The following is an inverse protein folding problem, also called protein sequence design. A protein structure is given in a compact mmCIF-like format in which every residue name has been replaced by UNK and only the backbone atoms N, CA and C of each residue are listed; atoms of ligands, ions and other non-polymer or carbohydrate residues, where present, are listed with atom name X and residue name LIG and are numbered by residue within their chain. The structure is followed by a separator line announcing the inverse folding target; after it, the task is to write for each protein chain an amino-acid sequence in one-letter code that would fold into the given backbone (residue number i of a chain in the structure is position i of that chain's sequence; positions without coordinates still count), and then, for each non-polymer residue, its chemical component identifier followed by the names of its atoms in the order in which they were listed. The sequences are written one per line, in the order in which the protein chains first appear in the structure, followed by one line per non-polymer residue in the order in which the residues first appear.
data_IF_993609129706
#
_entry.id   IF_993609129706
#
_cell.length_a   1.000
_cell.length_b   1.000
_cell.length_c   1.000
_cell.angle_alpha   90.00
_cell.angle_beta   90.00
_cell.angle_gamma   90.00
#
_symmetry.space_group_name_H-M   'P 1'
#
loop_
_entity.id
_entity.type
_entity.pdbx_description
1 polymer ?
#
# COMPACT_ATOMS: atom_id res chain seq x y z
N UNK A 1 17.72 23.33 -30.81
CA UNK A 1 17.95 24.41 -30.54
C UNK A 1 19.04 25.05 -30.45
N UNK A 2 19.46 26.64 -30.37
CA UNK A 2 20.22 27.35 -29.26
C UNK A 2 20.23 26.98 -28.32
N UNK A 3 19.67 26.80 -27.85
CA UNK A 3 20.04 26.15 -26.17
C UNK A 3 20.37 24.99 -26.27
N UNK A 4 19.92 23.76 -27.07
CA UNK A 4 20.23 22.48 -26.87
C UNK A 4 21.77 22.86 -27.34
N UNK A 5 21.98 22.89 -28.01
CA UNK A 5 23.57 23.07 -29.28
C UNK A 5 24.37 23.84 -27.81
N UNK A 6 23.95 24.86 -27.36
CA UNK A 6 24.88 25.33 -26.04
C UNK A 6 25.01 24.18 -24.93
N UNK A 7 24.12 23.57 -24.62
CA UNK A 7 24.19 22.31 -23.61
C UNK A 7 24.61 21.17 -23.83
N UNK A 8 25.15 20.54 -25.25
CA UNK A 8 25.80 19.42 -25.81
C UNK A 8 27.03 19.78 -25.95
N UNK A 9 27.55 21.19 -26.21
CA UNK A 9 28.85 21.88 -26.15
C UNK A 9 29.54 21.83 -25.00
N UNK A 10 28.69 22.05 -23.88
CA UNK A 10 29.07 22.15 -22.63
C UNK A 10 29.15 20.75 -22.25
N UNK A 11 28.29 19.33 -22.25
CA UNK A 11 28.53 17.77 -22.21
C UNK A 11 29.78 17.55 -22.83
N UNK A 12 30.11 17.96 -24.33
CA UNK A 12 31.31 17.80 -24.53
C UNK A 12 32.33 18.21 -24.02
N UNK A 13 32.58 19.77 -23.94
CA UNK A 13 34.17 20.37 -23.12
C UNK A 13 34.03 19.95 -21.82
N UNK A 14 33.29 19.71 -20.81
CA UNK A 14 33.22 18.35 -19.60
C UNK A 14 34.00 16.84 -19.87
N UNK A 15 33.34 16.66 -20.77
CA UNK A 15 34.17 15.68 -21.09
C UNK A 15 35.43 15.39 -21.64
N UNK A 16 35.62 16.09 -22.62
CA UNK A 16 37.17 16.68 -23.60
C UNK A 16 37.76 16.81 -22.01
N UNK A 17 37.39 17.70 -20.65
CA UNK A 17 38.21 18.11 -19.77
C UNK A 17 38.83 17.02 -18.89
N UNK A 18 38.17 15.73 -19.05
CA UNK A 18 39.06 14.44 -18.38
C UNK A 18 40.01 13.61 -18.69
N UNK A 19 40.43 13.81 -20.19
CA UNK A 19 41.33 13.17 -20.68
C UNK A 19 42.69 14.46 -21.75
N UNK A 20 43.87 13.88 -21.76
CA UNK A 20 44.74 14.41 -22.31
C UNK A 20 44.57 14.94 -23.18
N UNK A 21 45.25 15.80 -24.43
CA UNK A 21 45.34 16.83 -25.71
C UNK A 21 45.24 16.11 -26.21
N UNK A 22 44.29 15.30 -27.36
CA UNK A 22 44.55 14.31 -28.65
C UNK A 22 43.89 13.17 -28.31
N UNK A 23 43.33 12.94 -26.61
CA UNK A 23 43.06 11.30 -26.71
C UNK A 23 41.03 11.34 -27.09
N UNK A 24 40.41 12.40 -27.85
CA UNK A 24 39.57 12.87 -27.53
C UNK A 24 39.28 13.38 -28.89
N UNK A 25 38.70 12.80 -30.34
CA UNK A 25 38.41 13.01 -31.38
C UNK A 25 37.21 13.77 -31.49
N UNK A 26 36.80 14.85 -31.86
CA UNK A 26 35.67 15.12 -32.72
C UNK A 26 35.58 14.34 -33.76
N UNK A 27 34.05 13.68 -33.92
CA UNK A 27 33.97 12.86 -35.04
C UNK A 27 32.57 13.08 -35.84
N UNK A 28 32.16 14.47 -35.68
CA UNK A 28 30.94 14.61 -36.59
C UNK A 28 29.68 15.11 -35.41
N UNK A 29 28.91 14.89 -36.10
CA UNK A 29 27.39 14.80 -35.09
C UNK A 29 26.41 13.91 -35.88
N UNK A 30 25.74 13.26 -34.85
CA UNK A 30 24.52 12.08 -34.71
C UNK A 30 23.40 12.58 -34.33
N UNK A 31 22.58 13.03 -35.21
CA UNK A 31 20.75 13.23 -34.79
C UNK A 31 19.92 12.16 -34.28
N UNK A 32 20.04 13.10 -33.16
CA UNK A 32 18.79 11.85 -32.28
C UNK A 32 17.30 12.14 -31.95
N UNK A 33 16.44 11.48 -32.67
CA UNK A 33 15.15 11.94 -32.43
C UNK A 33 14.32 11.88 -30.62
N UNK A 34 14.39 13.45 -30.11
CA UNK A 34 13.81 13.13 -29.00
C UNK A 34 12.21 13.29 -29.08
N UNK A 35 11.25 12.92 -28.35
CA UNK A 35 9.72 12.87 -28.27
C UNK A 35 9.94 13.50 -26.89
N UNK A 36 8.81 14.98 -26.79
CA UNK A 36 8.36 15.65 -25.57
C UNK A 36 7.34 16.49 -25.72
N UNK A 37 6.79 17.24 -25.15
CA UNK A 37 5.79 18.06 -24.83
C UNK A 37 5.01 18.88 -25.99
N UNK A 38 6.36 19.04 -26.94
CA UNK A 38 6.07 19.94 -28.01
C UNK A 38 6.22 18.74 -29.49
N UNK A 39 6.34 17.86 -28.90
CA UNK A 39 6.32 16.52 -30.18
C UNK A 39 7.77 16.17 -30.09
N UNK A 40 7.92 15.63 -31.74
CA UNK A 40 9.34 14.73 -31.88
C UNK A 40 10.32 15.83 -32.22
N UNK A 41 11.74 16.20 -32.04
CA UNK A 41 12.38 16.90 -32.36
C UNK A 41 13.87 15.90 -32.73
N UNK A 42 14.07 16.79 -33.66
CA UNK A 42 15.29 16.46 -34.06
C UNK A 42 16.30 17.06 -33.47
N UNK A 43 16.94 16.40 -32.48
CA UNK A 43 18.51 17.04 -32.12
C UNK A 43 19.68 16.42 -32.53
N UNK A 44 20.71 17.22 -32.86
CA UNK A 44 21.87 16.61 -33.64
C UNK A 44 22.84 16.90 -32.60
N UNK A 45 23.56 15.72 -31.78
CA UNK A 45 24.54 15.66 -30.44
C UNK A 45 26.15 15.47 -31.36
N UNK A 46 26.64 16.29 -30.75
CA UNK A 46 28.53 16.02 -30.93
C UNK A 46 28.87 14.54 -30.41
N UNK A 47 29.14 13.75 -31.41
CA UNK A 47 30.22 12.38 -31.69
C UNK A 47 31.54 12.91 -31.43
N UNK A 48 32.19 12.08 -30.40
CA UNK A 48 33.50 12.29 -29.81
C UNK A 48 33.88 10.66 -30.17
N UNK A 49 35.36 10.59 -30.38
CA UNK A 49 36.14 9.23 -30.31
C UNK A 49 37.24 9.33 -29.64
N UNK A 50 36.81 8.23 -28.86
CA UNK A 50 37.57 8.39 -27.79
C UNK A 50 38.77 6.86 -27.74
N UNK A 51 40.01 7.31 -27.81
CA UNK A 51 41.01 6.67 -28.45
C UNK A 51 41.55 5.47 -27.37
N UNK A 52 40.83 5.89 -25.79
CA UNK A 52 41.47 4.97 -24.76
C UNK A 52 40.88 3.71 -25.36
N UNK A 53 39.28 3.73 -24.99
CA UNK A 53 38.34 2.57 -25.50
C UNK A 53 37.94 2.21 -26.61
N UNK A 54 38.27 3.09 -27.74
CA UNK A 54 38.10 2.55 -28.89
C UNK A 54 36.59 2.85 -29.41
N UNK A 55 36.02 3.91 -28.82
CA UNK A 55 34.19 3.60 -29.07
C UNK A 55 34.11 5.17 -29.37
N UNK A 56 32.70 5.25 -30.16
CA UNK A 56 32.37 6.87 -30.18
C UNK A 56 31.58 7.06 -28.82
N UNK A 57 31.44 8.33 -28.49
CA UNK A 57 31.06 8.78 -27.02
C UNK A 57 29.88 9.79 -27.28
N UNK A 58 28.90 9.83 -27.18
CA UNK A 58 28.18 11.14 -27.40
C UNK A 58 27.81 11.94 -25.92
N UNK A 59 28.29 12.61 -25.58
CA UNK A 59 28.14 12.75 -23.96
C UNK A 59 26.96 13.79 -23.70
N UNK A 60 26.67 14.44 -24.93
CA UNK A 60 25.19 14.96 -24.72
C UNK A 60 23.91 13.98 -24.23
N UNK A 61 24.12 12.57 -24.35
CA UNK A 61 23.46 11.52 -24.09
C UNK A 61 22.94 11.46 -22.45
N UNK A 62 24.23 11.91 -21.41
CA UNK A 62 23.60 12.11 -20.29
C UNK A 62 22.48 13.20 -19.74
N UNK A 63 22.22 14.07 -20.70
CA UNK A 63 21.17 14.75 -20.55
C UNK A 63 19.84 14.62 -21.06
N UNK A 64 19.90 13.76 -21.34
CA UNK A 64 18.38 13.11 -22.03
C UNK A 64 18.24 11.23 -21.46
N UNK A 65 16.95 10.90 -20.67
CA UNK A 65 16.76 9.55 -20.83
C UNK A 65 16.57 8.49 -21.81
N UNK A 66 17.49 7.51 -22.30
CA UNK A 66 17.30 6.77 -23.47
C UNK A 66 16.05 5.64 -22.81
N UNK A 67 15.27 5.53 -24.05
CA UNK A 67 13.91 4.59 -23.94
C UNK A 67 14.17 3.80 -25.33
N UNK A 68 14.35 2.66 -25.65
CA UNK A 68 14.09 1.81 -26.86
C UNK A 68 14.43 2.61 -28.37
N UNK A 69 15.49 3.40 -28.11
CA UNK A 69 16.28 4.26 -29.58
C UNK A 69 15.65 5.55 -29.56
N UNK A 70 13.88 5.80 -28.62
CA UNK A 70 13.48 7.21 -28.86
C UNK A 70 13.78 7.90 -27.54
N UNK A 71 14.51 8.90 -27.30
CA UNK A 71 14.86 9.74 -26.24
C UNK A 71 13.25 9.97 -25.91
N UNK A 72 12.86 9.93 -24.75
CA UNK A 72 11.63 10.39 -24.78
C UNK A 72 11.68 11.52 -22.94
N UNK A 73 11.60 12.35 -23.04
CA UNK A 73 12.00 13.51 -21.76
C UNK A 73 10.69 13.27 -20.80
N UNK A 74 11.52 13.22 -19.80
CA UNK A 74 11.20 13.33 -18.20
C UNK A 74 9.30 13.80 -18.29
N UNK A 75 9.34 15.17 -19.20
CA UNK A 75 8.22 15.92 -18.96
C UNK A 75 6.86 15.45 -19.57
N UNK A 76 7.14 14.78 -20.75
CA UNK A 76 6.19 13.98 -21.64
C UNK A 76 6.16 12.26 -20.81
N UNK A 77 7.18 11.81 -20.26
CA UNK A 77 6.75 10.55 -19.43
C UNK A 77 5.83 10.90 -18.30
N UNK A 78 6.10 12.45 -17.58
CA UNK A 78 4.72 12.62 -16.44
C UNK A 78 3.60 12.51 -17.24
N UNK A 79 3.30 12.90 -18.61
CA UNK A 79 2.15 13.16 -19.01
C UNK A 79 0.98 11.77 -19.07
N UNK A 80 2.51 11.06 -19.62
CA UNK A 80 2.32 9.95 -20.18
C UNK A 80 1.87 8.86 -18.82
N UNK A 81 2.29 9.05 -17.37
CA UNK A 81 1.96 8.56 -16.08
C UNK A 81 0.71 9.58 -15.73
N UNK A 82 0.47 10.25 -16.38
CA UNK A 82 -1.01 11.17 -14.92
C UNK A 82 -2.20 10.84 -16.51
N UNK A 83 -2.28 10.89 -17.62
CA UNK A 83 -3.58 10.60 -17.96
C UNK A 83 -4.12 9.22 -18.15
N UNK A 84 -3.15 8.13 -18.06
CA UNK A 84 -3.45 7.29 -18.33
C UNK A 84 -4.45 6.46 -16.68
N UNK A 85 -4.10 7.58 -15.85
CA UNK A 85 -5.02 6.73 -14.89
C UNK A 85 -6.32 7.12 -14.85
N UNK A 86 -6.75 8.02 -15.49
CA UNK A 86 -8.51 8.15 -16.05
C UNK A 86 -9.26 7.87 -17.55
N UNK A 87 -7.88 7.74 -18.23
CA UNK A 87 -8.16 7.37 -19.83
C UNK A 87 -7.41 6.14 -20.38
N UNK A 88 -7.91 5.64 -21.02
CA UNK A 88 -7.56 4.21 -22.05
C UNK A 88 -5.98 4.86 -22.42
N UNK A 89 -4.81 4.03 -22.97
CA UNK A 89 -3.38 4.32 -23.20
C UNK A 89 -3.69 4.54 -24.73
N UNK A 90 -4.63 4.14 -25.23
CA UNK A 90 -4.50 4.58 -26.72
C UNK A 90 -5.20 5.79 -27.28
N UNK A 91 -6.17 6.24 -26.14
CA UNK A 91 -6.46 7.33 -25.55
C UNK A 91 -5.32 8.46 -25.59
N UNK A 92 -4.64 7.83 -24.87
CA UNK A 92 -3.46 8.79 -24.22
C UNK A 92 -2.52 9.38 -25.41
N UNK A 93 -2.34 8.20 -26.28
CA UNK A 93 -1.49 8.44 -27.46
C UNK A 93 -2.06 9.33 -28.60
N UNK A 94 -3.47 9.33 -28.83
CA UNK A 94 -3.77 10.08 -30.00
C UNK A 94 -4.12 11.16 -28.94
N UNK A 95 -4.34 11.22 -28.09
CA UNK A 95 -4.71 12.94 -27.28
C UNK A 95 -3.14 13.59 -27.17
N UNK A 96 -1.97 13.08 -26.81
CA UNK A 96 -0.49 13.59 -27.00
C UNK A 96 -0.34 14.10 -28.46
N UNK A 97 -0.61 13.11 -29.50
CA UNK A 97 -0.56 13.13 -30.85
C UNK A 97 -1.50 14.98 -31.41
N UNK A 98 -2.79 14.80 -31.01
CA UNK A 98 -3.78 16.16 -31.38
C UNK A 98 -2.62 17.16 -30.81
N UNK A 99 -2.50 17.28 -29.32
CA UNK A 99 -1.72 18.43 -28.88
C UNK A 99 -0.68 18.97 -29.43
N UNK A 100 0.58 17.55 -30.02
CA UNK A 100 1.42 18.48 -30.73
C UNK A 100 1.96 18.59 -32.35
N UNK A 101 0.05 18.15 -32.72
CA UNK A 101 -0.40 18.13 -34.23
C UNK A 101 1.05 17.54 -34.97
N UNK A 102 1.33 15.94 -34.29
CA UNK A 102 2.39 15.30 -35.30
C UNK A 102 1.41 13.69 -34.80
N UNK A 103 1.33 13.09 -35.98
CA UNK A 103 1.29 11.62 -35.95
C UNK A 103 2.07 10.82 -34.43
N UNK A 104 1.61 9.95 -33.94
CA UNK A 104 2.63 8.95 -33.50
C UNK A 104 3.81 9.36 -32.67
N UNK A 105 3.34 10.37 -32.24
CA UNK A 105 4.20 10.83 -30.91
C UNK A 105 4.43 9.80 -30.17
N UNK A 106 3.70 9.37 -29.17
CA UNK A 106 4.00 8.17 -28.71
C UNK A 106 3.09 6.94 -29.20
N UNK A 107 3.53 5.83 -28.51
CA UNK A 107 2.57 4.69 -28.78
C UNK A 107 1.97 4.33 -27.87
N UNK A 108 0.60 3.62 -27.99
CA UNK A 108 -0.07 3.04 -26.98
C UNK A 108 0.65 1.95 -25.80
N UNK A 109 1.65 1.58 -26.41
CA UNK A 109 2.60 0.76 -25.76
C UNK A 109 3.77 1.09 -24.90
N UNK A 110 3.94 1.99 -25.59
CA UNK A 110 5.37 3.32 -24.89
C UNK A 110 4.53 3.93 -23.71
N UNK A 111 3.26 3.85 -23.55
CA UNK A 111 2.69 5.09 -22.67
C UNK A 111 2.34 3.91 -21.95
N UNK A 112 2.01 2.52 -22.13
CA UNK A 112 2.23 1.51 -21.04
C UNK A 112 3.34 0.85 -20.90
N UNK A 113 4.12 0.82 -21.23
CA UNK A 113 5.81 1.05 -20.69
C UNK A 113 6.10 1.51 -19.94
N UNK A 114 6.40 2.88 -20.03
CA UNK A 114 6.38 4.35 -19.02
C UNK A 114 5.68 4.12 -17.93
N UNK A 115 4.17 3.54 -17.79
CA UNK A 115 3.43 4.01 -16.73
C UNK A 115 3.72 2.45 -15.79
N UNK A 116 3.94 1.44 -16.52
CA UNK A 116 4.95 0.05 -15.65
C UNK A 116 6.18 0.75 -14.80
N UNK A 117 7.22 1.16 -15.75
CA UNK A 117 8.81 1.32 -15.01
C UNK A 117 8.01 2.53 -13.95
N UNK A 118 7.56 3.32 -14.24
CA UNK A 118 7.15 4.56 -13.08
C UNK A 118 6.57 3.67 -11.84
N UNK A 119 5.48 3.10 -11.86
CA UNK A 119 4.92 2.14 -11.01
C UNK A 119 5.97 1.14 -10.08
N UNK A 120 6.65 0.59 -10.84
CA UNK A 120 7.37 0.00 -10.69
C UNK A 120 8.65 0.30 -9.41
N UNK A 121 9.14 1.55 -10.06
CA UNK A 121 10.06 2.21 -9.45
C UNK A 121 9.08 3.09 -8.06
N UNK A 122 8.15 2.94 -7.81
CA UNK A 122 7.55 3.75 -6.93
C UNK A 122 7.52 2.76 -5.93
N UNK A 123 7.28 1.57 -6.22
CA UNK A 123 6.81 0.14 -5.29
C UNK A 123 8.00 0.14 -5.00
N UNK A 124 9.19 -0.43 -5.34
CA UNK A 124 10.73 -0.44 -5.44
C UNK A 124 11.05 0.59 -4.09
N UNK A 125 10.42 2.24 -4.17
CA UNK A 125 10.84 2.85 -3.08
C UNK A 125 10.27 2.82 -2.13
N UNK A 126 8.65 2.73 -2.51
CA UNK A 126 8.15 2.11 -0.87
C UNK A 126 8.37 0.77 -0.43
N UNK A 127 8.79 -0.20 -1.21
CA UNK A 127 9.29 -1.43 -0.08
C UNK A 127 10.94 -1.11 0.54
N UNK A 128 11.48 0.04 -0.23
CA UNK A 128 12.73 0.19 0.58
C UNK A 128 12.72 0.95 1.70
N UNK A 129 11.74 2.08 1.39
CA UNK A 129 11.52 2.54 3.18
C UNK A 129 10.60 1.69 3.95
N UNK A 130 9.92 0.28 3.67
CA UNK A 130 9.67 0.05 4.77
C UNK A 130 10.97 -1.14 5.63
N UNK A 131 12.20 -1.52 4.41
CA UNK A 131 12.74 -2.30 4.74
C UNK A 131 13.23 -1.29 5.78
N UNK A 132 14.21 -0.32 5.13
CA UNK A 132 14.57 0.89 6.50
C UNK A 132 14.50 1.35 7.40
N UNK A 133 13.19 1.40 7.01
CA UNK A 133 12.36 1.75 8.28
C UNK A 133 12.25 0.38 9.38
N UNK A 134 12.03 -0.71 8.92
CA UNK A 134 11.99 -1.90 10.31
C UNK A 134 13.51 -2.61 10.34
N UNK A 135 14.58 -1.57 9.66
CA UNK A 135 15.79 -1.96 10.00
C UNK A 135 16.44 -1.00 11.11
N UNK A 136 15.95 -0.05 11.45
CA UNK A 136 16.36 0.93 12.35
C UNK A 136 16.54 0.39 13.40
N UNK A 137 17.08 0.97 14.13
CA UNK A 137 17.23 0.68 16.15
C UNK A 137 15.72 1.62 16.66
N UNK A 138 15.15 2.68 16.13
CA UNK A 138 14.32 3.69 16.25
C UNK A 138 12.99 2.61 15.92
N UNK A 139 13.04 2.10 15.08
CA UNK A 139 11.59 1.16 15.29
C UNK A 139 11.63 -0.10 15.62
N UNK A 140 12.90 -0.82 16.05
CA UNK A 140 13.19 -2.04 16.90
C UNK A 140 11.97 -2.30 18.20
N UNK A 141 11.74 -1.35 18.30
CA UNK A 141 10.57 -1.47 19.52
C UNK A 141 8.97 -2.02 18.90
N UNK A 142 8.85 -1.41 17.90
CA UNK A 142 7.79 -1.83 17.50
C UNK A 142 7.55 -3.71 16.76
N UNK A 143 8.92 -3.74 16.27
CA UNK A 143 9.35 -5.74 16.06
C UNK A 143 9.37 -6.18 17.56
N UNK A 144 10.12 -5.55 18.51
CA UNK A 144 10.05 -6.80 19.54
C UNK A 144 8.91 -6.59 19.88
N UNK A 145 7.64 -5.96 20.37
CA UNK A 145 6.53 -5.47 20.63
C UNK A 145 5.54 -6.75 19.85
N UNK A 146 5.90 -6.30 18.46
CA UNK A 146 5.54 -7.50 17.46
C UNK A 146 5.68 -9.41 18.01
N UNK A 147 6.88 -9.46 17.71
CA UNK A 147 7.42 -10.28 18.38
C UNK A 147 7.09 -10.90 19.69
N UNK A 148 6.88 -10.02 20.86
CA UNK A 148 6.36 -10.49 22.00
C UNK A 148 4.80 -10.58 21.96
N UNK A 149 3.72 -9.98 21.22
CA UNK A 149 2.53 -10.59 20.86
C UNK A 149 2.46 -11.52 20.00
N UNK A 150 3.40 -11.96 19.26
CA UNK A 150 3.78 -13.49 18.21
C UNK A 150 3.77 -14.37 19.14
N UNK A 151 4.55 -14.21 20.24
CA UNK A 151 4.92 -15.45 21.58
C UNK A 151 3.88 -15.43 22.55
N UNK A 152 2.91 -14.99 22.71
CA UNK A 152 2.28 -14.22 24.03
C UNK A 152 1.81 -15.51 25.18
N UNK A 153 1.80 -16.50 24.01
CA UNK A 153 1.18 -17.82 25.22
C UNK A 153 1.70 -18.27 26.30
N UNK A 154 3.25 -18.39 26.01
CA UNK A 154 4.37 -18.47 27.03
C UNK A 154 4.68 -17.63 27.80
N UNK A 155 4.39 -16.53 27.84
CA UNK A 155 5.40 -15.46 28.82
C UNK A 155 4.29 -14.87 29.99
N UNK A 156 2.81 -15.02 29.55
CA UNK A 156 1.61 -15.05 30.31
C UNK A 156 1.97 -16.16 31.64
N UNK A 157 2.29 -17.01 31.35
CA UNK A 157 2.71 -18.42 32.05
C UNK A 157 4.06 -18.35 32.80
N UNK A 158 5.10 -17.59 32.60
CA UNK A 158 6.49 -17.60 32.93
C UNK A 158 6.61 -17.06 34.47
N UNK A 159 7.02 -17.68 35.69
CA UNK A 159 7.50 -17.22 36.59
C UNK A 159 8.25 -15.88 36.73
N UNK A 160 7.98 -15.50 37.81
CA UNK A 160 8.92 -14.05 38.17
C UNK A 160 10.38 -14.23 38.14
N UNK A 161 10.92 -15.31 38.59
CA UNK A 161 11.97 -15.93 38.23
C UNK A 161 12.92 -15.90 36.71
N UNK A 162 11.79 -16.52 35.71
CA UNK A 162 12.19 -16.04 34.70
C UNK A 162 12.75 -15.35 33.69
N UNK A 163 11.85 -13.94 34.78
CA UNK A 163 12.05 -12.86 34.25
C UNK A 163 12.97 -12.27 34.52
N UNK A 164 13.41 -12.38 36.18
CA UNK A 164 14.69 -12.05 36.42
C UNK A 164 15.74 -12.46 35.85
N UNK A 165 15.87 -13.92 35.01
CA UNK A 165 16.81 -14.46 34.75
C UNK A 165 16.96 -13.97 32.98
N UNK A 166 16.14 -13.47 32.56
CA UNK A 166 16.06 -12.75 31.20
C UNK A 166 17.26 -11.68 31.61
N UNK A 167 16.75 -10.61 32.51
CA UNK A 167 17.51 -9.72 32.82
C UNK A 167 18.64 -9.95 33.54
N UNK A 168 19.07 -11.30 33.72
CA UNK A 168 20.34 -11.55 34.54
C UNK A 168 21.88 -11.82 33.17
N UNK A 169 20.55 -12.37 32.46
CA UNK A 169 21.20 -13.44 31.40
C UNK A 169 21.73 -12.27 30.46
N UNK A 170 20.96 -10.53 30.01
CA UNK A 170 21.66 -10.08 29.21
C UNK A 170 22.42 -8.98 29.61
N UNK A 171 22.71 -9.20 31.07
CA UNK A 171 24.31 -8.94 31.49
C UNK A 171 25.07 -9.31 31.55
N UNK A 172 25.28 -10.81 30.91
CA UNK A 172 26.01 -11.87 31.34
C UNK A 172 26.67 -12.12 29.05
N UNK A 173 28.08 -12.28 29.10
CA UNK A 173 28.02 -12.83 27.75
C UNK A 173 27.91 -13.89 27.28
N UNK A 174 27.40 -14.94 27.47
CA UNK A 174 26.95 -15.85 27.62
C UNK A 174 25.99 -16.87 28.37
N UNK A 175 24.57 -16.21 28.08
CA UNK A 175 23.26 -16.55 28.78
C UNK A 175 22.77 -18.13 27.83
N UNK A 176 22.53 -18.87 29.57
CA UNK A 176 22.30 -20.05 28.89
C UNK A 176 20.66 -20.05 29.44
N UNK A 177 20.06 -20.89 28.98
CA UNK A 177 18.26 -21.25 28.64
C UNK A 177 18.22 -21.47 30.72
N UNK A 178 17.21 -21.10 31.31
CA UNK A 178 16.79 -21.66 32.46
C UNK A 178 16.52 -23.40 32.04
N UNK A 179 15.90 -23.52 33.13
CA UNK A 179 15.89 -25.30 33.37
C UNK A 179 14.22 -25.51 32.92
N UNK A 180 14.30 -26.14 31.90
CA UNK A 180 12.89 -26.21 31.74
C UNK A 180 12.34 -25.26 30.43
N UNK A 181 13.10 -24.20 30.15
CA UNK A 181 12.75 -23.45 29.34
C UNK A 181 13.62 -23.96 27.60
N UNK A 182 12.84 -23.85 26.20
CA UNK A 182 13.61 -24.45 24.82
C UNK A 182 14.71 -23.39 24.65
N UNK A 183 15.37 -23.97 23.76
CA UNK A 183 16.95 -23.18 23.69
C UNK A 183 16.26 -21.70 22.60
N UNK A 184 15.26 -22.68 21.67
CA UNK A 184 15.11 -21.59 20.66
C UNK A 184 14.05 -20.71 21.00
N UNK A 185 12.93 -20.60 22.01
CA UNK A 185 12.50 -19.18 23.08
C UNK A 185 13.16 -18.75 23.77
N UNK A 186 14.19 -19.69 24.33
CA UNK A 186 14.93 -18.10 24.80
C UNK A 186 16.04 -17.55 24.11
N UNK A 187 16.22 -18.49 22.95
CA UNK A 187 17.54 -17.52 21.97
C UNK A 187 16.07 -16.27 21.57
N UNK A 188 14.81 -16.46 21.16
CA UNK A 188 13.90 -15.35 20.72
C UNK A 188 13.56 -14.50 21.88
N UNK A 189 13.65 -14.61 23.40
CA UNK A 189 13.67 -13.84 23.97
C UNK A 189 14.41 -12.65 24.13
N UNK A 190 15.32 -13.56 23.96
CA UNK A 190 16.71 -12.84 24.14
C UNK A 190 17.14 -11.73 23.04
N UNK A 191 16.73 -11.96 21.96
CA UNK A 191 16.65 -11.40 20.53
C UNK A 191 15.84 -10.21 20.73
N UNK A 192 14.62 -10.71 21.42
CA UNK A 192 13.80 -9.22 21.59
C UNK A 192 13.84 -8.68 22.83
N UNK A 193 14.63 -8.73 24.07
CA UNK A 193 15.08 -7.94 24.75
C UNK A 193 16.45 -7.13 24.40
N UNK A 194 17.53 -7.81 23.80
CA UNK A 194 18.69 -7.15 22.86
C UNK A 194 18.19 -6.34 21.81
N UNK A 195 17.20 -6.37 21.29
CA UNK A 195 16.63 -5.23 20.13
C UNK A 195 15.94 -4.07 21.34
N UNK A 196 15.10 -4.65 22.16
CA UNK A 196 14.66 -3.59 23.54
C UNK A 196 15.63 -2.69 24.00
N UNK A 197 16.59 -3.46 24.61
CA UNK A 197 17.74 -2.03 25.14
C UNK A 197 18.87 -1.68 23.93
N UNK A 198 18.61 -1.99 22.58
CA UNK A 198 19.48 -1.05 21.37
C UNK A 198 18.58 -0.38 20.80
N UNK A 199 17.13 0.13 21.05
CA UNK A 199 16.25 0.67 20.79
C UNK A 199 15.98 2.36 21.34
N UNK A 200 16.09 3.26 20.56
CA UNK A 200 15.99 4.17 21.10
C UNK A 200 15.01 5.17 21.88
N UNK A 201 15.42 6.05 23.40
CA UNK A 201 13.84 6.05 23.39
C UNK A 201 12.37 6.58 23.15
N UNK A 202 11.29 6.36 23.49
CA UNK A 202 10.15 6.59 22.76
C UNK A 202 9.95 8.22 22.67
N UNK A 203 10.80 8.96 23.54
CA UNK A 203 11.17 10.48 23.01
C UNK A 203 11.72 10.86 22.29
N UNK A 204 12.53 10.14 21.67
CA UNK A 204 13.14 10.21 20.17
C UNK A 204 12.36 8.99 19.42
N UNK A 205 11.68 8.45 19.05
CA UNK A 205 10.88 7.82 18.31
C UNK A 205 9.89 9.23 17.98
N UNK A 206 9.50 9.70 18.89
CA UNK A 206 8.78 11.03 18.53
C UNK A 206 8.98 11.93 17.64
N UNK A 207 10.44 12.16 17.88
CA UNK A 207 10.82 13.14 16.89
C UNK A 207 11.36 12.65 15.68
N UNK A 208 11.05 11.69 15.52
CA UNK A 208 11.18 11.09 13.79
C UNK A 208 10.23 11.24 13.12
N UNK A 209 9.18 11.62 13.44
CA UNK A 209 7.52 11.60 12.75
C UNK A 209 7.22 12.92 13.54
N UNK A 210 5.89 13.40 13.05
CA UNK A 210 5.30 14.69 13.45
C UNK A 210 4.74 14.16 15.14
N UNK A 211 4.51 15.34 15.41
CA UNK A 211 4.11 14.58 17.02
C UNK A 211 2.92 13.84 17.42
N UNK A 212 3.52 12.42 17.75
CA UNK A 212 2.37 11.43 17.78
C UNK A 212 1.42 12.00 18.85
N UNK A 213 0.15 12.43 18.88
CA UNK A 213 -0.58 12.81 19.61
C UNK A 213 -1.28 11.12 20.13
N UNK A 214 -1.46 11.13 21.18
CA UNK A 214 -2.56 10.21 22.05
C UNK A 214 -3.83 10.00 21.72
N UNK A 215 -4.13 9.66 20.50
CA UNK A 215 -5.30 9.82 19.91
C UNK A 215 -6.06 8.34 19.39
N UNK A 216 -7.26 8.81 18.63
CA UNK A 216 -8.12 7.68 17.87
C UNK A 216 -7.53 7.96 16.44
N UNK A 217 -6.43 6.93 15.85
CA UNK A 217 -6.38 6.71 14.16
C UNK A 217 -6.96 5.80 13.98
N UNK A 218 -8.08 5.95 12.79
CA UNK A 218 -8.83 5.35 12.00
C UNK A 218 -8.29 5.12 10.31
N UNK A 219 -8.54 3.95 10.37
CA UNK A 219 -8.03 3.26 9.05
C UNK A 219 -9.34 2.37 8.47
N UNK A 220 -9.66 3.20 7.47
CA UNK A 220 -10.40 1.86 6.59
C UNK A 220 -9.61 0.91 5.16
N UNK A 221 -9.92 -0.03 5.33
CA UNK A 221 -9.12 -1.14 4.07
C UNK A 221 -10.43 -1.95 3.42
N UNK A 222 -9.40 -2.30 2.16
CA UNK A 222 -10.50 -3.05 1.54
C UNK A 222 -9.88 -3.83 0.31
N UNK A 223 -10.06 -4.88 0.02
CA UNK A 223 -9.45 -5.33 -1.63
C UNK A 223 -10.53 -5.16 -2.54
N UNK A 224 -10.14 -5.03 -3.68
CA UNK A 224 -10.92 -4.90 -4.69
C UNK A 224 -10.62 -5.80 -6.34
N UNK A 225 -10.78 -6.45 -6.50
CA UNK A 225 -10.90 -7.71 -7.42
C UNK A 225 -11.01 -7.14 -8.95
N UNK A 226 -9.61 -7.13 -9.90
CA UNK A 226 -9.74 -6.53 -11.22
C UNK A 226 -9.29 -8.05 -12.20
N UNK A 227 -9.55 -8.14 -13.40
CA UNK A 227 -9.80 -9.28 -14.05
C UNK A 227 -8.81 -9.33 -14.69
N UNK A 228 -8.20 -10.53 -14.56
CA UNK A 228 -6.87 -10.83 -15.59
C UNK A 228 -6.82 -11.24 -17.22
N UNK A 229 -6.39 -11.30 -17.52
CA UNK A 229 -6.50 -11.63 -19.14
C UNK A 229 -6.69 -13.15 -19.30
N UNK A 230 -6.19 -14.18 -18.62
CA UNK A 230 -7.00 -15.21 -18.33
C UNK A 230 -8.61 -15.57 -17.13
N UNK A 231 -9.36 -15.90 -18.45
CA UNK A 231 -10.58 -15.73 -18.31
C UNK A 231 -11.23 -16.03 -17.03
N UNK A 232 -10.14 -16.87 -16.09
CA UNK A 232 -11.22 -17.39 -14.31
C UNK A 232 -10.39 -16.77 -13.27
N UNK A 233 -9.08 -15.66 -14.17
CA UNK A 233 -8.16 -15.25 -12.90
C UNK A 233 -8.76 -13.91 -12.56
N UNK A 234 -8.37 -13.45 -11.31
CA UNK A 234 -8.88 -12.42 -10.82
C UNK A 234 -7.09 -11.46 -9.69
N UNK A 235 -6.70 -10.67 -10.01
CA UNK A 235 -6.23 -9.68 -9.23
C UNK A 235 -6.42 -8.96 -7.90
N UNK A 236 -6.39 -9.43 -6.82
CA UNK A 236 -6.74 -8.42 -5.91
C UNK A 236 -5.43 -7.53 -5.21
N UNK A 237 -6.19 -6.28 -5.66
CA UNK A 237 -5.45 -5.16 -4.79
C UNK A 237 -5.78 -4.73 -3.76
N UNK A 238 -4.97 -4.34 -2.57
CA UNK A 238 -5.71 -3.65 -1.56
C UNK A 238 -5.17 -2.19 -1.47
N UNK A 239 -6.29 -1.87 -0.75
CA UNK A 239 -6.58 -0.46 -0.36
C UNK A 239 -6.78 0.34 0.93
N UNK A 240 -6.07 1.07 1.43
CA UNK A 240 -6.42 1.58 2.84
C UNK A 240 -6.04 3.03 2.82
N UNK A 241 -7.12 3.57 3.87
CA UNK A 241 -7.29 5.33 3.46
C UNK A 241 -6.94 4.83 5.52
N UNK A 242 -6.44 5.96 5.46
CA UNK A 242 -5.70 6.39 6.77
C UNK A 242 -6.13 8.00 7.20
N UNK A 243 -6.81 7.95 8.02
CA UNK A 243 -6.96 9.87 8.63
C UNK A 243 -5.77 9.87 9.32
N UNK A 244 -5.38 11.31 9.25
CA UNK A 244 -4.52 11.94 9.75
C UNK A 244 -4.51 13.38 9.99
N UNK A 245 -4.03 13.82 11.20
CA UNK A 245 -3.89 15.04 11.21
C UNK A 245 -3.63 16.65 9.95
N UNK A 246 -3.64 15.91 8.79
CA UNK A 246 -2.80 16.71 7.69
C UNK A 246 -3.90 16.28 6.93
N UNK A 247 -5.28 15.65 6.63
CA UNK A 247 -5.94 14.64 6.23
C UNK A 247 -6.39 13.34 5.92
N UNK A 248 -5.84 12.74 4.68
CA UNK A 248 -5.82 11.34 4.55
C UNK A 248 -4.76 11.00 3.77
N UNK A 249 -4.12 9.60 3.76
CA UNK A 249 -3.21 9.14 3.35
C UNK A 249 -3.72 8.11 2.83
N UNK A 250 -3.28 7.13 1.43
CA UNK A 250 -3.90 6.46 0.96
C UNK A 250 -2.82 5.42 0.91
N UNK A 251 -3.15 3.82 1.03
CA UNK A 251 -2.13 3.13 0.58
C UNK A 251 -2.71 1.99 -0.45
N UNK A 252 -1.77 1.71 -1.82
CA UNK A 252 -2.77 0.25 -2.65
C UNK A 252 -1.55 -0.63 -2.49
N UNK A 253 -1.72 -1.91 -2.95
CA UNK A 253 -1.03 -2.89 -3.87
C UNK A 253 -0.92 -4.42 -3.59
N UNK A 254 -0.76 -4.80 -4.09
CA UNK A 254 -0.91 -6.31 -4.33
C UNK A 254 -0.36 -7.22 -3.82
N UNK A 255 0.64 -7.11 -3.00
CA UNK A 255 1.72 -7.97 -1.86
C UNK A 255 1.35 -7.49 -0.37
N UNK A 256 2.31 -8.13 0.21
CA UNK A 256 2.44 -8.13 1.77
C UNK A 256 2.61 -6.64 2.22
N UNK A 257 3.69 -6.00 1.00
CA UNK A 257 4.26 -4.66 1.30
C UNK A 257 3.75 -3.81 1.73
N UNK A 258 1.96 -3.29 1.18
CA UNK A 258 1.27 -2.74 1.46
C UNK A 258 0.77 -3.07 3.31
N UNK A 259 0.47 -4.35 3.40
CA UNK A 259 0.11 -4.48 4.58
C UNK A 259 1.20 -3.77 6.25
N UNK A 260 2.55 -4.30 5.16
CA UNK A 260 3.13 -3.81 6.39
C UNK A 260 3.53 -1.95 6.41
N UNK A 261 3.11 -1.40 5.20
CA UNK A 261 2.65 0.11 5.28
C UNK A 261 1.91 0.57 5.86
N UNK A 262 0.87 -0.43 6.25
CA UNK A 262 -0.56 0.31 6.87
C UNK A 262 0.12 -0.04 8.34
N UNK A 263 0.38 -1.46 8.59
CA UNK A 263 1.16 -0.91 10.31
C UNK A 263 2.29 0.05 10.74
N UNK A 264 2.93 0.21 10.13
CA UNK A 264 4.27 1.47 10.25
C UNK A 264 3.59 2.90 10.19
N UNK A 265 2.71 2.85 9.31
CA UNK A 265 1.73 4.23 9.32
C UNK A 265 0.61 4.43 9.94
N UNK A 266 0.04 3.45 10.99
CA UNK A 266 -1.54 3.46 12.17
C UNK A 266 0.10 3.63 13.07
N UNK A 267 1.56 3.06 13.33
CA UNK A 267 2.38 2.94 14.57
C UNK A 267 2.64 4.69 14.31
N UNK A 268 2.94 4.93 12.96
CA UNK A 268 3.29 7.20 12.91
C UNK A 268 2.29 7.64 13.56
N UNK A 269 1.11 7.03 13.15
CA UNK A 269 -0.23 7.77 13.62
C UNK A 269 -0.70 8.04 14.98
N UNK A 270 -0.75 6.68 15.48
CA UNK A 270 -1.21 6.37 16.83
C UNK A 270 -0.30 6.56 18.11
N UNK A 271 1.06 6.31 17.65
CA UNK A 271 1.70 5.86 18.33
C UNK A 271 1.21 4.55 19.67
N UNK A 272 2.04 4.18 20.69
CA UNK A 272 2.04 3.10 21.02
C UNK A 272 0.88 3.24 22.14
N UNK A 273 0.54 4.21 22.33
CA UNK A 273 -0.34 4.51 23.15
C UNK A 273 -1.92 4.67 22.87
N UNK A 274 -1.81 4.90 21.65
CA UNK A 274 -3.08 5.28 20.68
C UNK A 274 -3.80 4.17 20.65
N UNK A 275 -4.74 4.92 20.15
CA UNK A 275 -6.43 3.96 19.68
C UNK A 275 -6.08 3.95 18.43
N UNK A 276 -6.41 2.38 17.49
CA UNK A 276 -6.26 1.97 16.40
C UNK A 276 -8.04 1.71 15.88
N UNK A 277 -8.60 2.14 15.26
CA UNK A 277 -9.84 1.70 14.82
C UNK A 277 -9.41 1.04 13.41
N UNK A 278 -9.64 0.03 12.92
CA UNK A 278 -9.56 -1.22 12.13
C UNK A 278 -11.13 -0.74 11.18
N UNK A 279 -11.29 -0.07 10.04
CA UNK A 279 -13.00 -0.21 10.04
C UNK A 279 -12.65 -1.33 8.43
N UNK A 280 -13.78 -2.86 8.50
CA UNK A 280 -13.34 -3.34 6.80
C UNK A 280 -14.85 -4.09 7.11
N UNK A 281 -14.72 -5.16 6.18
CA UNK A 281 -15.71 -6.29 5.77
C UNK A 281 -15.94 -7.46 6.19
N UNK A 282 -14.59 -7.57 7.18
CA UNK A 282 -14.24 -8.85 8.20
C UNK A 282 -13.79 -10.24 6.91
N UNK A 283 -13.42 -9.77 6.15
CA UNK A 283 -12.43 -10.72 5.46
C UNK A 283 -11.23 -11.66 6.00
N UNK A 284 -11.09 -12.60 5.87
CA UNK A 284 -10.54 -13.14 6.34
C UNK A 284 -8.81 -12.62 6.37
N UNK A 285 -8.31 -11.92 5.60
CA UNK A 285 -6.82 -11.39 5.67
C UNK A 285 -6.89 -10.29 6.34
N UNK A 286 -8.59 -9.52 6.52
CA UNK A 286 -8.11 -8.35 7.21
C UNK A 286 -7.90 -8.66 8.94
N UNK A 287 -8.50 -10.12 9.31
CA UNK A 287 -8.37 -10.50 10.67
C UNK A 287 -7.20 -10.88 11.10
N UNK A 288 -6.45 -11.26 10.30
CA UNK A 288 -5.32 -12.10 10.47
C UNK A 288 -4.61 -11.05 10.37
N UNK A 289 -4.33 -9.97 9.78
CA UNK A 289 -3.58 -8.45 9.87
C UNK A 289 -3.90 -8.11 11.05
N UNK A 290 -5.11 -7.85 11.33
CA UNK A 290 -5.63 -7.21 12.95
C UNK A 290 -5.10 -8.00 13.93
N UNK A 291 -5.05 -9.57 13.90
CA UNK A 291 -4.61 -10.26 15.04
C UNK A 291 -3.00 -10.16 15.21
N UNK A 292 -2.45 -10.43 14.28
CA UNK A 292 -1.03 -10.87 13.75
C UNK A 292 -0.03 -9.60 13.96
N UNK A 293 -0.20 -8.54 12.78
CA UNK A 293 0.32 -7.14 12.30
C UNK A 293 0.22 -6.29 13.80
N UNK A 294 -1.20 -6.57 14.05
CA UNK A 294 -1.20 -4.85 14.58
C UNK A 294 -0.98 -5.47 16.58
N UNK A 295 -0.88 -6.58 16.66
CA UNK A 295 -0.43 -6.94 17.62
C UNK A 295 0.62 -6.60 18.95
N UNK A 296 1.13 -5.38 18.02
CA UNK A 296 1.87 -4.54 19.26
C UNK A 296 1.18 -3.08 19.84
N UNK A 297 -0.22 -3.01 19.21
CA UNK A 297 -1.00 -2.36 19.45
C UNK A 297 -1.84 -2.19 20.93
N UNK A 298 -1.69 -2.12 21.85
CA UNK A 298 -2.45 -2.39 23.69
C UNK A 298 -4.34 -1.62 23.30
N UNK A 299 -4.40 -1.08 22.65
CA UNK A 299 -5.55 -0.11 22.14
C UNK A 299 -6.07 0.10 20.86
N UNK A 300 -6.68 -1.03 20.09
CA UNK A 300 -6.70 -1.90 18.78
C UNK A 300 -8.53 -2.03 18.68
N UNK A 301 -9.41 -1.89 17.98
CA UNK A 301 -10.51 -2.39 17.59
C UNK A 301 -10.77 -3.12 15.91
N UNK A 302 -11.29 -3.83 16.07
CA UNK A 302 -11.36 -3.99 14.17
C UNK A 302 -13.16 -3.61 14.31
N UNK A 303 -13.72 -3.03 13.10
CA UNK A 303 -15.11 -2.65 13.09
C UNK A 303 -15.97 -3.45 12.02
N UNK A 304 -16.71 -4.19 12.23
CA UNK A 304 -17.00 -4.92 11.28
C UNK A 304 -18.25 -3.86 10.60
N UNK A 305 -17.95 -3.64 9.29
CA UNK A 305 -18.83 -2.59 8.03
C UNK A 305 -20.13 -2.93 8.58
N UNK A 306 -21.27 -2.16 9.07
CA UNK A 306 -22.67 -1.73 9.11
C UNK A 306 -23.08 -2.39 7.87
N UNK A 307 -22.74 -1.79 6.46
CA UNK A 307 -23.37 -2.03 5.52
C UNK A 307 -23.20 -3.11 4.63
N UNK A 308 -22.23 -4.16 4.91
CA UNK A 308 -21.53 -5.01 4.84
C UNK A 308 -22.86 -6.41 5.28
N UNK A 309 -22.34 -6.11 7.07
CA UNK A 309 -23.08 -6.79 7.46
C UNK A 309 -24.59 -7.07 7.22
N UNK A 310 -25.28 -5.90 7.04
CA UNK A 310 -26.46 -5.41 7.02
C UNK A 310 -26.97 -6.30 5.57
N UNK A 311 -26.11 -6.02 4.41
CA UNK A 311 -26.31 -6.32 2.97
C UNK A 311 -26.16 -7.85 2.88
N UNK A 312 -25.44 -8.56 3.47
CA UNK A 312 -24.89 -10.07 4.24
C UNK A 312 -26.05 -10.81 4.65
N UNK A 313 -26.52 -10.29 5.63
CA UNK A 313 -28.03 -10.94 5.94
C UNK A 313 -28.94 -10.65 5.11
N UNK A 314 -29.24 -9.27 4.53
CA UNK A 314 -30.76 -9.68 3.75
C UNK A 314 -30.44 -10.92 2.63
N UNK A 315 -29.13 -11.25 2.04
CA UNK A 315 -29.08 -11.79 0.49
C UNK A 315 -29.37 -13.09 1.20
N UNK A 316 -28.38 -13.50 2.83
CA UNK A 316 -29.21 -14.66 2.80
C UNK A 316 -30.27 -14.86 3.47
N UNK A 317 -31.01 -13.99 3.84
CA UNK A 317 -32.57 -13.91 4.38
C UNK A 317 -33.00 -14.55 3.11
N UNK A 318 -32.77 -13.86 2.30
CA UNK A 318 -33.36 -14.30 0.70
C UNK A 318 -33.13 -16.03 0.03
N UNK A 319 -31.79 -16.28 0.83
CA UNK A 319 -31.80 -17.50 0.84
C UNK A 319 -32.04 -18.77 1.82
N UNK A 320 -32.38 -18.68 2.82
CA UNK A 320 -33.07 -19.20 3.80
C UNK A 320 -34.69 -19.21 3.94
N UNK A 321 -35.19 -18.24 3.72
CA UNK A 321 -36.23 -18.08 3.71
C UNK A 321 -37.59 -18.65 3.01
N UNK A 322 -38.56 -19.17 2.55
CA UNK A 322 -39.40 -19.74 1.54
C UNK A 322 -40.88 -18.51 1.20
N UNK A 323 -40.80 -17.65 1.76
CA UNK A 323 -41.59 -16.82 1.34
C UNK A 323 -40.78 -15.56 1.76
N UNK A 324 -42.29 -14.17 1.06
CA UNK A 324 -41.27 -13.25 0.59
C UNK A 324 -41.78 -12.26 2.24
N UNK A 325 -43.00 -12.74 3.04
CA UNK A 325 -42.93 -12.28 4.19
C UNK A 325 -42.28 -12.72 5.30
N UNK A 326 -41.68 -13.75 5.52
CA UNK A 326 -40.91 -13.97 6.63
C UNK A 326 -39.63 -13.74 6.24
N UNK A 327 -38.71 -13.78 4.91
CA UNK A 327 -37.58 -12.59 4.72
C UNK A 327 -37.37 -11.25 5.32
N UNK A 328 -39.18 -10.62 4.71
CA UNK A 328 -38.93 -9.33 5.53
C UNK A 328 -39.04 -9.47 6.92
N UNK A 329 -39.57 -10.51 7.58
CA UNK A 329 -39.48 -10.28 9.00
C UNK A 329 -38.21 -10.35 9.73
N UNK A 330 -37.47 -11.95 9.11
CA UNK A 330 -36.61 -12.11 9.59
C UNK A 330 -35.37 -11.31 9.26
N UNK A 331 -35.32 -10.30 8.30
CA UNK A 331 -34.22 -9.56 7.98
C UNK A 331 -34.69 -8.33 8.95
N UNK A 332 -36.21 -7.77 8.91
CA UNK A 332 -35.68 -7.04 9.87
C UNK A 332 -35.71 -7.10 11.45
N UNK A 333 -35.39 -8.42 11.73
CA UNK A 333 -34.95 -8.99 13.25
C UNK A 333 -33.89 -9.03 13.63
N UNK A 334 -33.16 -9.86 12.33
CA UNK A 334 -31.77 -9.64 12.61
C UNK A 334 -30.99 -8.25 11.96
N UNK A 335 -31.22 -6.87 11.44
CA UNK A 335 -31.18 -5.85 11.29
C UNK A 335 -31.24 -5.05 12.38
N UNK A 336 -32.26 -5.44 13.41
CA UNK A 336 -32.74 -4.81 14.90
C UNK A 336 -31.66 -5.35 16.16
N UNK A 337 -31.19 -6.37 15.74
CA UNK A 337 -30.56 -7.30 16.75
C UNK A 337 -29.03 -6.93 16.63
N UNK A 338 -28.25 -7.19 15.56
CA UNK A 338 -26.99 -6.56 15.19
C UNK A 338 -26.65 -5.37 15.15
N UNK A 339 -28.29 -3.83 14.83
CA UNK A 339 -28.01 -2.96 14.91
C UNK A 339 -27.12 -2.88 16.76
N UNK A 340 -27.59 -3.16 17.30
CA UNK A 340 -27.13 -3.25 19.20
C UNK A 340 -26.34 -3.91 19.27
N UNK A 341 -25.56 -4.47 18.76
CA UNK A 341 -25.08 -5.82 18.67
C UNK A 341 -25.12 -7.10 19.58
N UNK A 342 -26.08 -7.51 19.59
CA UNK A 342 -26.60 -8.41 20.50
C UNK A 342 -27.16 -9.69 19.47
N UNK A 343 -25.49 -10.01 19.26
CA UNK A 343 -25.06 -11.69 18.31
C UNK A 343 -25.98 -12.79 18.26
N UNK A 344 -26.02 -12.75 19.92
CA UNK A 344 -26.54 -14.06 20.46
C UNK A 344 -27.67 -14.05 19.91
N UNK A 345 -28.62 -12.81 20.50
CA UNK A 345 -30.09 -13.29 20.15
C UNK A 345 -30.11 -13.38 18.63
N UNK A 346 -29.57 -12.55 17.94
CA UNK A 346 -29.09 -12.92 16.60
C UNK A 346 -29.28 -13.98 16.03
N UNK A 347 -27.92 -14.85 16.99
CA UNK A 347 -28.32 -16.57 16.75
C UNK A 347 -29.50 -17.39 17.02
N UNK A 348 -29.59 -16.88 17.72
CA UNK A 348 -31.09 -17.44 18.44
C UNK A 348 -31.98 -17.43 18.00
N UNK A 349 -32.18 -16.22 17.17
CA UNK A 349 -33.60 -15.71 15.76
C UNK A 349 -33.38 -16.95 14.75
N UNK A 350 -31.81 -17.00 14.29
CA UNK A 350 -32.05 -17.92 12.98
C UNK A 350 -31.97 -19.52 13.37
N UNK A 351 -31.47 -19.95 14.66
CA UNK A 351 -32.00 -21.11 14.72
C UNK A 351 -33.21 -21.30 15.35
N UNK A 352 -33.99 -20.52 15.50
CA UNK A 352 -35.46 -20.65 15.71
C UNK A 352 -35.90 -20.37 14.31
N UNK A 353 -35.43 -20.36 13.06
CA UNK A 353 -35.81 -20.71 11.52
C UNK A 353 -35.45 -21.68 11.40
N UNK A 354 -34.75 -22.72 11.80
CA UNK A 354 -33.98 -24.09 11.31
C UNK A 354 -35.02 -24.86 10.96
N UNK A 355 -36.59 -25.21 11.60
CA UNK A 355 -37.60 -26.16 11.07
C UNK A 355 -38.27 -25.56 10.05
N UNK A 356 -38.11 -24.23 9.71
CA UNK A 356 -38.86 -23.78 8.31
C UNK A 356 -38.10 -23.07 7.23
N UNK A 357 -36.81 -23.53 6.66
CA UNK A 357 -35.88 -22.95 6.35
C UNK A 357 -35.75 -23.93 5.20
N UNK A 358 -35.33 -23.28 4.16
CA UNK A 358 -35.85 -23.53 2.31
C UNK A 358 -33.67 -24.59 2.64
N UNK A 359 -33.01 -23.75 2.65
CA UNK A 359 -32.02 -23.88 2.57
C UNK A 359 -30.95 -24.05 3.78
N UNK A 360 -30.92 -25.56 4.77
CA UNK A 360 -30.17 -25.75 5.95
C UNK A 360 -28.44 -25.05 5.95
N UNK A 361 -27.90 -25.22 4.62
CA UNK A 361 -26.63 -24.84 4.57
C UNK A 361 -26.69 -23.36 4.54
N UNK A 362 -27.40 -22.61 3.62
CA UNK A 362 -27.12 -21.06 3.68
C UNK A 362 -27.44 -20.48 5.02
N UNK A 363 -28.28 -21.21 6.12
CA UNK A 363 -29.07 -21.02 7.48
C UNK A 363 -27.36 -21.17 8.45
N UNK A 364 -26.82 -22.28 8.22
CA UNK A 364 -25.48 -22.74 8.68
C UNK A 364 -24.16 -22.03 8.53
N UNK A 365 -23.87 -21.37 7.19
CA UNK A 365 -22.97 -20.59 6.78
C UNK A 365 -23.24 -19.36 7.10
N UNK A 366 -24.71 -18.83 7.53
CA UNK A 366 -24.44 -17.10 8.03
C UNK A 366 -24.56 -17.09 9.47
N UNK A 367 -25.37 -17.85 10.20
CA UNK A 367 -24.20 -18.41 11.57
C UNK A 367 -22.96 -18.42 12.01
N UNK A 368 -22.27 -19.25 11.15
CA UNK A 368 -21.06 -19.12 11.22
C UNK A 368 -20.27 -18.36 10.96
N UNK A 369 -20.68 -17.36 9.65
CA UNK A 369 -20.00 -16.07 9.35
C UNK A 369 -20.47 -15.32 10.78
N UNK A 370 -21.45 -15.13 11.34
CA UNK A 370 -21.96 -14.60 12.59
C UNK A 370 -20.89 -14.76 13.34
N UNK A 371 -21.05 -15.85 14.26
CA UNK A 371 -19.92 -16.58 15.06
C UNK A 371 -18.56 -15.92 15.58
N UNK A 372 -18.02 -15.98 13.55
CA UNK A 372 -16.47 -15.70 13.62
C UNK A 372 -15.98 -14.46 13.75
N UNK A 373 -16.82 -13.45 13.83
CA UNK A 373 -17.20 -12.02 13.61
C UNK A 373 -17.61 -11.38 14.80
N UNK A 374 -18.44 -11.98 15.51
CA UNK A 374 -18.50 -11.77 16.84
C UNK A 374 -17.83 -10.30 17.43
N UNK A 375 -16.71 -11.17 17.92
CA UNK A 375 -15.95 -10.01 18.10
C UNK A 375 -15.79 -8.58 17.74
N UNK A 376 -16.28 -8.69 16.54
CA UNK A 376 -16.00 -7.39 15.26
C UNK A 376 -17.49 -6.59 15.14
N UNK A 377 -18.58 -7.35 15.69
CA UNK A 377 -19.78 -6.58 15.24
C UNK A 377 -20.08 -5.89 16.67
N UNK A 378 -20.43 -4.59 16.92
CA UNK A 378 -20.15 -4.07 17.64
C UNK A 378 -21.81 -3.20 18.23
N UNK A 379 -22.40 -2.29 19.17
CA UNK A 379 -23.17 -1.90 19.27
C UNK A 379 -23.49 0.22 17.99
N UNK A 380 -23.65 -0.73 16.91
CA UNK A 380 -23.46 0.36 16.25
C UNK A 380 -24.44 1.50 16.15
N UNK A 381 -25.31 1.09 17.27
CA UNK A 381 -26.66 2.10 17.41
C UNK A 381 -25.85 3.35 18.34
N UNK A 382 -25.26 2.87 19.33
CA UNK A 382 -24.28 3.70 20.33
C UNK A 382 -23.05 4.23 20.07
N UNK A 383 -22.63 3.92 18.57
CA UNK A 383 -21.49 4.50 18.11
C UNK A 383 -21.87 5.92 17.06
N UNK A 384 -23.35 5.32 16.46
CA UNK A 384 -24.14 6.46 15.56
C UNK A 384 -24.46 7.82 16.29
N UNK A 385 -24.92 7.35 17.71
CA UNK A 385 -25.52 8.37 18.77
C UNK A 385 -23.83 9.32 19.22
N UNK A 386 -23.10 8.83 19.14
CA UNK A 386 -21.72 9.33 19.81
C UNK A 386 -20.68 9.90 18.54
N UNK A 387 -21.50 10.32 17.18
CA UNK A 387 -20.82 10.55 15.80
C UNK A 387 -19.58 9.72 15.70
N UNK A 388 -19.30 8.21 15.94
CA UNK A 388 -18.67 7.49 15.45
C UNK A 388 -18.85 6.80 14.77
N UNK A 389 -17.52 5.87 13.45
CA UNK A 389 -17.32 5.33 12.36
C UNK A 389 -18.68 3.99 12.47
N UNK A 390 -19.29 3.81 11.34
CA UNK A 390 -20.19 2.21 11.88
C UNK A 390 -19.70 1.66 10.43
N UNK A 391 -18.75 1.91 9.29
CA UNK A 391 -18.78 1.35 8.43
C UNK A 391 -17.45 2.16 7.40
N UNK A 392 -17.38 1.41 6.35
CA UNK A 392 -15.78 1.08 5.50
C UNK A 392 -15.76 1.77 4.82
N UNK A 393 -17.31 2.77 4.05
CA UNK A 393 -17.29 3.74 3.20
C UNK A 393 -15.72 4.56 3.19
N UNK A 394 -14.95 5.11 3.25
CA UNK A 394 -13.94 5.45 3.36
C UNK A 394 -12.68 4.83 2.40
N UNK A 395 -12.86 3.61 2.59
CA UNK A 395 -12.12 2.28 1.93
C UNK A 395 -12.98 2.19 0.89
N UNK A 396 -14.06 1.76 0.34
CA UNK A 396 -15.06 2.28 -0.84
C UNK A 396 -14.57 3.05 -1.81
N UNK A 397 -14.87 4.27 -1.16
CA UNK A 397 -14.37 5.25 -2.04
C UNK A 397 -13.02 5.66 -2.11
N UNK A 398 -12.15 5.01 -1.47
CA UNK A 398 -10.18 5.11 -2.20
C UNK A 398 -10.51 3.94 -2.81
N UNK A 399 -11.11 2.64 -3.04
CA UNK A 399 -11.10 1.63 -4.21
C UNK A 399 -11.57 1.93 -5.41
N UNK A 400 -12.86 3.05 -4.72
CA UNK A 400 -13.49 3.75 -6.58
C UNK A 400 -12.26 4.45 -7.53
N UNK A 401 -11.67 5.38 -6.56
CA UNK A 401 -10.37 6.57 -6.79
C UNK A 401 -9.52 5.68 -7.18
N UNK A 402 -8.80 4.68 -6.54
CA UNK A 402 -7.21 4.39 -6.94
C UNK A 402 -7.58 2.90 -8.24
N UNK A 403 -8.78 2.12 -8.21
CA UNK A 403 -8.77 1.05 -8.93
C UNK A 403 -9.71 1.20 -9.55
N UNK A 404 -11.22 1.37 -9.48
CA UNK A 404 -12.60 0.95 -9.63
C UNK A 404 -12.83 1.66 -11.03
N UNK A 405 -12.86 3.08 -10.74
CA UNK A 405 -13.11 4.29 -11.98
C UNK A 405 -11.92 3.81 -13.19
N UNK A 406 -10.31 3.58 -13.31
CA UNK A 406 -9.93 2.79 -14.07
C UNK A 406 -9.80 1.65 -14.95
N UNK A 407 -10.17 0.66 -13.84
CA UNK A 407 -9.85 -0.56 -13.93
C UNK A 407 -10.81 -1.62 -14.17
N UNK A 408 -11.99 -0.88 -13.80
CA UNK A 408 -13.14 -2.00 -13.70
C UNK A 408 -14.36 -1.32 -15.04
N UNK A 409 -14.10 -1.19 -15.58
CA UNK A 409 -14.48 -0.45 -17.50
C UNK A 409 -14.82 -1.99 -17.78
N UNK A 410 -15.93 -1.88 -18.62
CA UNK A 410 -16.07 -3.23 -19.33
C UNK A 410 -15.10 -3.49 -20.34
N UNK A 411 -15.03 -4.86 -19.90
CA UNK A 411 -14.36 -5.44 -21.22
C UNK A 411 -12.34 -5.03 -21.29
N UNK A 412 -12.35 -4.77 -19.69
CA UNK A 412 -10.84 -4.50 -19.38
C UNK A 412 -10.02 -5.64 -18.68
N UNK A 413 -9.14 -6.20 -19.29
CA UNK A 413 -8.76 -7.06 -18.29
C UNK A 413 -7.17 -6.73 -18.57
N UNK A 414 -6.28 -7.02 -17.12
CA UNK A 414 -4.82 -6.42 -16.85
C UNK A 414 -4.06 -7.38 -16.67
N UNK A 415 -2.96 -6.95 -17.10
CA UNK A 415 -1.50 -8.09 -16.23
C UNK A 415 -1.24 -6.74 -14.63
N UNK A 416 -0.64 -7.69 -13.81
CA UNK A 416 -0.57 -6.99 -12.54
C UNK A 416 0.21 -6.57 -12.44
N UNK A 417 1.50 -6.10 -13.34
CA UNK A 417 1.93 -4.27 -13.36
C UNK A 417 1.80 -3.49 -13.88
N UNK A 418 0.62 -3.56 -14.61
CA UNK A 418 -0.17 -2.66 -15.44
C UNK A 418 -1.04 -1.98 -14.37
N UNK A 419 -1.77 -3.08 -13.89
CA UNK A 419 -2.60 -2.70 -12.26
C UNK A 419 -2.47 -2.06 -11.29
N UNK A 420 -1.21 -3.00 -10.78
CA UNK A 420 -0.07 -2.35 -9.75
C UNK A 420 0.15 -0.97 -10.25
N UNK A 421 0.97 -0.77 -11.14
CA UNK A 421 1.43 0.70 -11.44
C UNK A 421 0.39 1.77 -11.57
N UNK A 422 -0.46 1.18 -11.83
CA UNK A 422 -1.96 2.49 -11.85
C UNK A 422 -1.79 2.84 -10.62
N UNK A 423 -2.71 2.07 -9.94
CA UNK A 423 -2.63 1.85 -8.56
C UNK A 423 -1.59 2.87 -7.75
N UNK A 424 -0.47 2.41 -7.94
CA UNK A 424 1.05 3.45 -7.30
C UNK A 424 0.66 4.33 -7.96
N UNK A 425 0.75 4.97 -9.43
CA UNK A 425 0.66 6.20 -9.37
C UNK A 425 -0.72 7.37 -8.95
N UNK A 426 -1.93 6.65 -8.81
CA UNK A 426 -2.68 7.18 -8.32
C UNK A 426 -2.79 7.23 -6.97
N UNK A 427 -1.99 6.49 -6.36
CA UNK A 427 -1.64 6.79 -4.70
C UNK A 427 -0.97 7.70 -4.52
N UNK A 428 -0.07 8.12 -5.35
CA UNK A 428 1.14 9.19 -5.16
C UNK A 428 0.40 10.45 -6.13
N UNK A 429 -0.86 10.61 -6.40
CA UNK A 429 -1.60 11.80 -6.77
C UNK A 429 -2.79 11.92 -5.55
N UNK A 430 -2.92 11.39 -5.01
CA UNK A 430 -4.07 11.30 -3.74
C UNK A 430 -3.51 11.45 -2.36
N UNK A 431 -2.14 11.23 -2.60
CA UNK A 431 -1.54 12.06 -1.50
C UNK A 431 -0.72 12.96 -1.45
N UNK A 432 -0.78 13.67 -2.65
CA UNK A 432 -0.36 14.97 -2.88
C UNK A 432 1.23 15.22 -3.24
N UNK A 433 2.31 14.14 -3.76
CA UNK A 433 3.07 13.98 -3.57
C UNK A 433 3.58 13.71 -5.28
N UNK A 434 2.63 14.05 -6.43
CA UNK A 434 3.05 13.87 -7.45
C UNK A 434 4.09 14.79 -8.04
N UNK A 435 4.26 16.08 -7.41
CA UNK A 435 5.55 17.04 -7.79
C UNK A 435 6.68 16.56 -7.48
N UNK A 436 6.35 16.09 -6.05
CA UNK A 436 7.38 15.64 -5.39
C UNK A 436 8.44 14.09 -6.30
N UNK A 437 7.22 13.29 -6.39
CA UNK A 437 7.95 12.45 -7.58
C UNK A 437 8.51 12.83 -8.96
N UNK A 438 7.79 13.69 -9.11
CA UNK A 438 8.06 14.36 -10.70
C UNK A 438 9.90 14.74 -10.60
N UNK A 439 9.65 16.00 -9.72
CA UNK A 439 11.03 16.47 -9.70
C UNK A 439 12.20 15.98 -9.08
N UNK A 440 12.25 14.80 -7.92
CA UNK A 440 13.28 14.08 -7.22
C UNK A 440 13.09 12.34 -7.48
N UNK A 441 12.34 11.92 -8.22
CA UNK A 441 12.03 10.99 -7.92
C UNK A 441 11.70 10.23 -6.69
N UNK A 442 11.35 11.31 -5.68
CA UNK A 442 10.93 10.57 -4.22
C UNK A 442 9.86 10.31 -4.04
N UNK A 443 9.04 9.55 -3.09
CA UNK A 443 7.79 9.13 -2.39
C UNK A 443 7.50 10.36 -1.54
N UNK A 444 6.60 10.21 -0.43
CA UNK A 444 6.30 11.03 0.14
C UNK A 444 6.61 9.94 1.68
N UNK A 445 7.50 10.27 2.43
CA UNK A 445 7.84 9.48 3.59
C UNK A 445 6.56 9.28 4.70
N UNK A 446 6.54 7.74 5.26
CA UNK A 446 5.83 7.47 6.02
C UNK A 446 5.62 8.53 7.26
N UNK A 447 7.23 8.69 7.90
CA UNK A 447 7.38 9.27 8.85
C UNK A 447 6.84 10.70 8.68
N UNK A 448 6.25 11.28 7.68
CA UNK A 448 6.29 12.81 7.15
C UNK A 448 4.63 12.95 7.04
N UNK A 449 4.27 11.54 6.72
CA UNK A 449 2.32 11.08 6.15
C UNK A 449 1.61 12.26 7.85
N UNK A 450 2.23 12.20 9.10
CA UNK A 450 1.42 12.36 9.85
C UNK A 450 1.43 13.66 10.28
#
# INVERSE_FOLDING_TARGET
SIHWDILDQQQVDQYCAQFEAGEIEMDGDASQKVACRLGILDLDRRVCFNQHIGKHIMPGNELLPEHNGTIITHSLQEWACLFPQDLPFATVGRLLSWQTQQPKVISKNEVRRIVQRHGEAIRAAEAKEVNELEGRGDLNKFQVKLLEAKAPRHRAAWPAELSEAVEQALAESTPKPPEGVNAQDWQRVLQARAHEAACWPVEKLRCLGPEIQPGQTIAATDDILVRRPQASQWLSIRVARIATPKGYRYLSGTGAVVLRQLSLLLFFCAGWXGWVTLLGDGAKWLRNFFETELXAFTRKELLLDWYHLRRKCADFAGMICSSREDKKVLKRKLHALLWKGQVDSALEALEACRPQTKNEQKLQELMDYLRARKAYIVNYNERRRKQQYIGSAHAEKACDLIVAKRQKNRGMHWSEETADALAALKTVVLNRSWDLYWQNHQILPFATAT
#
